data_IF_908304328662
#
_entry.id   IF_908304328662
#
_cell.length_a   1.000
_cell.length_b   1.000
_cell.length_c   1.000
_cell.angle_alpha   90.00
_cell.angle_beta   90.00
_cell.angle_gamma   90.00
#
_symmetry.space_group_name_H-M   'P 1'
#
loop_
_entity.id
_entity.type
_entity.pdbx_description
1 polymer ?
#
# COMPACT_ATOMS: atom_id res chain seq x y z
N UNK A 1 15.51 23.11 -9.21
CA UNK A 1 14.92 21.90 -9.59
C UNK A 1 14.24 21.11 -8.42
N UNK A 2 12.92 21.67 -8.12
CA UNK A 2 12.32 20.52 -6.65
C UNK A 2 11.81 19.66 -6.73
N UNK A 3 12.76 18.84 -6.47
CA UNK A 3 12.35 17.16 -5.85
C UNK A 3 10.89 16.95 -5.02
N UNK A 4 10.22 16.61 -6.07
CA UNK A 4 8.86 16.08 -4.66
C UNK A 4 9.27 14.52 -4.06
N UNK A 5 9.15 14.07 -2.74
CA UNK A 5 9.35 12.72 -2.16
C UNK A 5 7.91 12.49 -1.67
N UNK A 6 7.45 11.24 -1.78
CA UNK A 6 6.51 10.90 -1.49
C UNK A 6 6.72 9.61 -0.74
N UNK A 7 6.16 9.29 0.76
CA UNK A 7 6.62 7.89 0.70
C UNK A 7 5.02 7.24 0.85
N UNK A 8 5.20 6.05 0.67
CA UNK A 8 4.02 5.30 0.38
C UNK A 8 4.31 3.69 1.23
N UNK A 9 3.46 3.00 1.92
CA UNK A 9 3.03 1.85 2.70
C UNK A 9 2.53 0.81 2.08
N UNK A 10 2.85 -0.57 2.07
CA UNK A 10 2.02 -1.46 1.56
C UNK A 10 2.34 -2.82 2.89
N UNK A 11 1.19 -3.05 3.11
CA UNK A 11 1.09 -4.63 3.68
C UNK A 11 0.32 -5.71 3.43
N UNK A 12 1.04 -6.53 3.58
CA UNK A 12 0.95 -8.05 3.13
C UNK A 12 0.15 -8.69 4.20
N UNK A 13 -1.00 -8.76 3.93
CA UNK A 13 -2.05 -9.35 4.70
C UNK A 13 -2.26 -11.15 4.44
N UNK A 14 -1.72 -11.84 5.38
CA UNK A 14 -1.51 -13.27 5.04
C UNK A 14 -2.49 -13.99 5.90
N UNK A 15 -3.78 -14.92 5.56
CA UNK A 15 -4.43 -15.96 6.46
C UNK A 15 -4.09 -17.08 6.15
N UNK A 16 -3.18 -17.14 7.26
CA UNK A 16 -2.44 -18.79 7.50
C UNK A 16 -3.90 -19.93 7.83
N UNK A 17 -4.27 -19.89 8.02
CA UNK A 17 -5.58 -21.09 8.19
C UNK A 17 -6.22 -21.12 6.74
N UNK A 18 -6.34 -20.54 5.54
CA UNK A 18 -6.32 -20.85 4.04
C UNK A 18 -5.27 -20.12 3.31
N UNK A 19 -3.85 -20.18 3.49
CA UNK A 19 -3.39 -20.08 3.03
C UNK A 19 -3.01 -19.12 1.84
N UNK A 20 -3.63 -18.02 1.68
CA UNK A 20 -4.78 -17.04 1.08
C UNK A 20 -3.71 -15.51 1.62
N UNK A 21 -3.41 -14.82 0.77
CA UNK A 21 -2.62 -13.27 0.84
C UNK A 21 -4.20 -12.43 0.19
N UNK A 22 -4.31 -11.34 0.89
CA UNK A 22 -5.10 -10.69 0.29
C UNK A 22 -4.33 -9.55 -0.93
N UNK A 23 -4.86 -9.26 -1.67
CA UNK A 23 -4.46 -7.89 -2.93
C UNK A 23 -5.70 -7.35 -3.10
N UNK A 24 -5.41 -6.09 -3.57
CA UNK A 24 -6.30 -5.24 -3.84
C UNK A 24 -6.24 -5.00 -5.87
N UNK A 25 -7.00 -5.50 -6.55
CA UNK A 25 -7.42 -4.98 -7.91
C UNK A 25 -6.90 -3.39 -8.45
N UNK A 26 -5.88 -3.43 -9.07
CA UNK A 26 -5.38 -2.20 -9.35
C UNK A 26 -5.35 -1.83 -10.91
N UNK A 27 -6.67 -0.52 -11.03
CA UNK A 27 -6.65 -0.30 -12.46
C UNK A 27 -6.02 -0.03 -13.12
N UNK A 28 -5.53 -0.22 -14.64
CA UNK A 28 -4.13 0.45 -15.27
C UNK A 28 -3.69 1.98 -15.51
N UNK A 29 -5.06 2.52 -15.56
CA UNK A 29 -4.71 3.26 -15.80
C UNK A 29 -4.67 4.65 -14.48
N UNK A 30 -3.58 3.91 -13.29
CA UNK A 30 -3.08 4.45 -11.78
C UNK A 30 -1.37 3.83 -12.04
N UNK A 31 -0.90 3.30 -13.22
CA UNK A 31 0.57 3.43 -13.74
C UNK A 31 1.05 2.31 -12.83
N UNK A 32 0.36 1.08 -12.17
CA UNK A 32 0.97 0.19 -11.71
C UNK A 32 -0.19 -0.74 -11.46
N UNK A 33 -0.87 -1.85 -12.71
CA UNK A 33 -1.76 -2.36 -12.64
C UNK A 33 -1.44 -3.98 -12.63
N UNK A 34 -2.90 -4.77 -12.04
CA UNK A 34 -2.16 -5.88 -11.73
C UNK A 34 -2.85 -6.05 -9.98
N UNK A 35 -2.93 -7.05 -9.41
CA UNK A 35 -2.91 -7.51 -7.94
C UNK A 35 -1.72 -7.08 -7.45
N UNK A 36 -1.98 -6.14 -5.65
CA UNK A 36 -0.92 -5.27 -5.29
C UNK A 36 -1.12 -5.70 -3.86
N UNK A 37 -0.67 -6.02 -2.37
CA UNK A 37 -1.14 -5.75 -1.11
C UNK A 37 -1.42 -4.41 -0.65
N UNK A 38 -2.29 -4.15 -0.08
CA UNK A 38 -3.46 -3.33 0.55
C UNK A 38 -2.22 -2.30 0.48
N UNK A 39 -2.20 -0.81 1.04
CA UNK A 39 -1.31 0.10 1.07
C UNK A 39 -1.76 1.71 0.24
N UNK A 40 -1.38 2.65 0.83
CA UNK A 40 -1.31 4.08 0.24
C UNK A 40 -0.09 4.77 0.94
N UNK A 41 -0.61 5.81 0.55
CA UNK A 41 0.35 7.38 0.88
C UNK A 41 0.39 7.47 2.73
N UNK A 42 1.75 7.63 2.84
CA UNK A 42 2.07 8.09 4.17
C UNK A 42 2.08 9.48 4.54
N UNK A 43 1.48 10.48 5.10
CA UNK A 43 1.37 12.07 5.15
C UNK A 43 1.97 12.18 6.69
N UNK A 44 2.99 13.65 6.39
CA UNK A 44 3.38 14.04 7.33
C UNK A 44 2.19 14.61 8.54
N UNK A 45 2.48 14.48 9.56
CA UNK A 45 3.66 13.65 10.55
C UNK A 45 3.17 12.70 10.55
N UNK A 46 2.42 11.35 10.25
CA UNK A 46 2.33 10.52 10.24
C UNK A 46 3.54 9.27 10.34
N UNK A 47 3.14 8.27 11.10
CA UNK A 47 4.29 7.32 11.00
C UNK A 47 3.89 6.20 9.75
N UNK A 48 5.19 5.74 9.77
CA UNK A 48 4.65 4.21 8.18
C UNK A 48 3.54 3.05 9.26
N UNK A 49 4.12 2.91 10.29
CA UNK A 49 3.16 1.69 11.12
C UNK A 49 1.64 2.51 11.27
N UNK A 50 1.49 3.87 11.27
CA UNK A 50 -0.02 4.30 11.38
C UNK A 50 -0.59 4.21 10.13
N UNK A 51 0.37 4.98 9.08
CA UNK A 51 -0.39 4.64 7.81
C UNK A 51 -0.94 3.33 7.30
N UNK A 52 0.45 2.65 7.26
CA UNK A 52 -0.25 0.90 7.28
C UNK A 52 -1.31 0.22 7.93
N UNK A 53 -1.44 0.68 9.30
CA UNK A 53 -3.09 0.46 10.01
C UNK A 53 -4.45 1.47 9.38
N UNK A 54 -3.99 2.58 8.74
CA UNK A 54 -5.65 3.30 8.29
C UNK A 54 -5.57 2.76 7.37
N UNK A 55 -4.62 2.38 6.18
CA UNK A 55 -4.81 2.06 4.87
C UNK A 55 -5.56 0.20 4.94
#
# INVERSE_FOLDING_TARGET
>A
MDTRIEILTMCMVWDKMNDQVLLMNRPDRKGFPGYIAPGGKVDFPESIVDGAMRE
#
